data_IF_300738604191
#
_entry.id   IF_300738604191
#
_cell.length_a   1.000
_cell.length_b   1.000
_cell.length_c   1.000
_cell.angle_alpha   90.00
_cell.angle_beta   90.00
_cell.angle_gamma   90.00
#
_symmetry.space_group_name_H-M   'P 1'
#
loop_
_entity.id
_entity.type
_entity.pdbx_description
1 polymer ?
#
# COMPACT_ATOMS: atom_id res chain seq x y z
N UNK A 1 0.18 28.38 8.04
CA UNK A 1 1.19 27.66 7.78
C UNK A 1 0.24 26.45 6.87
N UNK A 2 0.64 26.32 5.27
CA UNK A 2 0.08 25.74 4.80
C UNK A 2 0.77 24.08 4.96
N UNK A 3 -0.08 23.34 5.81
CA UNK A 3 0.99 21.79 5.99
C UNK A 3 0.71 21.39 4.32
N UNK A 4 2.07 21.14 3.84
CA UNK A 4 2.14 20.60 2.76
C UNK A 4 1.32 19.38 2.17
N UNK A 5 0.68 19.32 1.00
CA UNK A 5 -0.21 18.33 0.92
C UNK A 5 0.82 17.47 0.29
N UNK A 6 1.56 16.69 1.39
CA UNK A 6 2.01 15.46 1.34
C UNK A 6 0.55 14.74 0.49
N UNK A 7 0.66 14.00 -0.20
CA UNK A 7 -0.10 13.02 -1.33
C UNK A 7 -0.36 11.80 -0.43
N UNK A 8 -1.46 11.59 0.44
CA UNK A 8 -1.15 10.92 1.56
C UNK A 8 -0.76 9.38 1.53
N UNK A 9 -0.45 8.71 -0.27
CA UNK A 9 0.55 7.69 -0.24
C UNK A 9 1.52 7.69 -0.61
N UNK A 10 2.09 8.75 -0.44
CA UNK A 10 3.93 9.11 0.00
C UNK A 10 4.30 8.95 0.98
N UNK A 11 2.87 8.90 2.40
CA UNK A 11 3.26 8.31 3.26
C UNK A 11 3.32 6.73 3.63
N UNK A 12 2.82 6.08 2.75
CA UNK A 12 3.12 4.74 2.80
C UNK A 12 4.31 4.01 2.55
N UNK A 13 4.63 3.19 3.50
CA UNK A 13 5.59 2.14 3.38
C UNK A 13 5.53 0.60 2.89
N UNK A 14 6.36 0.45 2.23
CA UNK A 14 6.45 -1.31 2.26
C UNK A 14 7.65 -2.15 2.49
N UNK A 15 7.30 -3.16 3.34
CA UNK A 15 8.11 -4.12 3.60
C UNK A 15 7.78 -5.49 3.69
N UNK A 16 8.23 -6.90 3.59
CA UNK A 16 7.71 -7.83 3.82
C UNK A 16 6.74 -8.27 5.32
N UNK A 17 5.87 -9.00 5.31
CA UNK A 17 5.16 -9.28 6.25
C UNK A 17 6.25 -9.89 7.49
N UNK A 18 5.94 -10.03 8.68
CA UNK A 18 6.81 -10.54 9.51
C UNK A 18 6.15 -11.95 9.27
N UNK A 19 4.62 -12.04 9.09
CA UNK A 19 4.33 -13.84 9.12
C UNK A 19 4.84 -14.21 7.84
N UNK A 20 5.80 -13.80 6.79
CA UNK A 20 6.39 -14.28 6.10
C UNK A 20 5.85 -14.57 4.68
N UNK A 21 4.55 -14.29 4.19
CA UNK A 21 3.42 -14.58 3.30
C UNK A 21 3.27 -13.41 2.39
N UNK A 22 3.56 -12.36 2.77
CA UNK A 22 2.64 -11.01 2.20
C UNK A 22 3.66 -10.05 2.02
N UNK A 23 3.19 -8.63 2.26
CA UNK A 23 3.53 -7.31 2.37
C UNK A 23 3.19 -6.62 3.63
N UNK A 24 3.77 -5.94 4.06
CA UNK A 24 3.36 -4.68 5.28
C UNK A 24 3.25 -3.68 5.02
N UNK A 25 2.50 -3.00 4.66
CA UNK A 25 2.20 -1.69 4.32
C UNK A 25 2.06 -1.10 5.40
N UNK A 26 2.80 0.39 6.04
CA UNK A 26 2.76 1.12 6.86
C UNK A 26 1.70 2.43 6.87
N UNK A 27 1.17 3.21 7.29
CA UNK A 27 0.89 4.54 7.08
C UNK A 27 1.84 5.62 7.68
N UNK A 28 2.35 6.59 8.05
CA UNK A 28 3.03 7.46 8.89
C UNK A 28 2.43 8.98 8.97
N UNK A 29 0.93 8.88 7.96
CA UNK A 29 0.31 9.78 8.24
C UNK A 29 -0.78 9.86 9.10
N UNK A 30 -1.47 11.00 9.51
CA UNK A 30 -2.94 11.41 10.30
C UNK A 30 -4.15 11.22 9.52
N UNK A 31 -3.95 10.14 8.63
CA UNK A 31 -5.43 9.91 7.77
C UNK A 31 -5.66 8.55 7.79
N UNK A 32 -6.95 8.02 6.70
CA UNK A 32 -7.08 6.79 6.72
C UNK A 32 -6.64 6.61 5.07
N UNK A 33 -5.84 5.49 4.80
CA UNK A 33 -5.77 5.34 3.40
C UNK A 33 -6.16 4.07 2.92
N UNK A 34 -7.33 4.20 1.70
CA UNK A 34 -7.73 2.89 1.70
C UNK A 34 -6.88 2.31 0.12
N UNK A 35 -6.57 1.09 0.57
CA UNK A 35 -6.17 0.91 -0.65
C UNK A 35 -6.72 -0.26 -1.54
N UNK A 36 -7.32 0.13 -2.27
CA UNK A 36 -8.00 -0.86 -3.26
C UNK A 36 -7.66 -2.02 -3.98
N UNK A 37 -6.25 -2.12 -4.57
CA UNK A 37 -5.28 -3.44 -4.65
C UNK A 37 -3.59 -2.96 -4.54
N UNK A 38 -2.93 -3.97 -4.80
CA UNK A 38 -1.87 -4.53 -5.55
C UNK A 38 -1.16 -5.03 -6.44
N UNK A 39 -0.36 -5.10 -7.29
CA UNK A 39 -0.37 -5.63 -8.26
C UNK A 39 1.15 -5.89 -8.36
N UNK A 40 1.10 -7.35 -8.37
CA UNK A 40 2.91 -8.12 -8.22
C UNK A 40 2.46 -9.11 -9.12
N UNK A 41 3.40 -9.16 -9.93
CA UNK A 41 4.42 -10.21 -11.12
C UNK A 41 2.63 -10.10 -11.90
N UNK A 42 2.41 -8.92 -12.55
CA UNK A 42 0.97 -8.54 -13.28
C UNK A 42 -0.32 -9.37 -12.72
N UNK A 43 0.15 -9.65 -11.56
CA UNK A 43 -1.22 -10.43 -10.67
C UNK A 43 -2.28 -9.02 -9.80
N UNK A 44 -3.31 -8.88 -10.22
CA UNK A 44 -4.05 -8.14 -9.01
C UNK A 44 -4.48 -9.07 -7.71
N UNK A 45 -4.01 -8.14 -6.41
CA UNK A 45 -4.12 -8.60 -5.34
C UNK A 45 -5.46 -7.72 -4.67
N UNK A 46 -6.31 -7.61 -3.75
CA UNK A 46 -6.90 -6.80 -2.86
C UNK A 46 -6.49 -6.71 -2.00
N UNK A 47 -6.22 -5.39 -1.21
CA UNK A 47 -5.97 -4.76 -0.14
C UNK A 47 -6.97 -4.35 0.43
N UNK A 48 -6.65 -3.12 1.49
CA UNK A 48 -7.57 -3.01 2.61
C UNK A 48 -7.60 -1.48 2.95
N UNK A 49 -8.24 -0.84 4.00
CA UNK A 49 -7.92 0.42 4.72
C UNK A 49 -6.62 0.37 5.41
N UNK A 50 -5.16 1.49 5.40
CA UNK A 50 -4.68 1.32 6.38
C UNK A 50 -5.11 2.97 7.24
N UNK A 51 -5.09 2.22 8.52
CA UNK A 51 -5.54 3.30 9.70
C UNK A 51 -3.81 4.42 9.90
N UNK A 52 -4.59 5.66 10.56
CA UNK A 52 -3.31 6.43 10.79
C UNK A 52 -2.33 5.86 11.81
N UNK A 53 -0.98 6.21 11.42
CA UNK A 53 0.06 5.28 12.43
C UNK A 53 0.02 4.11 12.60
N UNK A 54 -0.58 3.06 11.52
CA UNK A 54 -0.66 1.71 11.67
C UNK A 54 0.24 1.43 10.52
N UNK A 55 -0.27 -0.20 10.56
CA UNK A 55 -0.16 -1.04 9.65
C UNK A 55 -0.78 -2.22 9.07
N UNK A 56 -1.15 -2.47 7.85
CA UNK A 56 -1.80 -3.51 7.08
C UNK A 56 -0.75 -4.39 6.75
N UNK A 57 -1.07 -5.87 6.94
CA UNK A 57 -0.95 -7.14 6.60
C UNK A 57 -1.65 -7.70 5.03
N UNK A 58 -1.36 -7.83 3.85
CA UNK A 58 -1.44 -8.20 2.75
C UNK A 58 -0.73 -9.74 2.25
N UNK A 59 -1.62 -10.62 2.22
CA UNK A 59 -1.58 -11.66 2.08
C UNK A 59 -1.84 -12.31 0.56
N UNK A 60 -0.89 -11.71 -0.66
CA UNK A 60 -1.77 -12.09 -1.82
C UNK A 60 -1.53 -13.46 -2.24
N UNK A 61 -2.83 -14.02 -2.12
CA UNK A 61 -2.73 -15.99 -3.03
C UNK A 61 -2.24 -15.70 -3.81
N UNK A 62 -1.73 -17.53 -3.77
CA UNK A 62 -1.08 -17.99 -4.75
C UNK A 62 0.56 -17.25 -5.10
N UNK A 63 1.17 -16.07 -4.30
CA UNK A 63 1.94 -15.30 -4.74
C UNK A 63 3.12 -15.38 -2.91
N UNK A 64 3.74 -16.57 -3.25
CA UNK A 64 5.14 -16.66 -2.44
C UNK A 64 5.93 -15.53 -1.70
N UNK A 65 5.76 -14.82 -0.98
CA UNK A 65 6.96 -13.21 -1.17
C UNK A 65 7.90 -13.89 -0.09
N UNK A 66 8.88 -14.05 -0.60
CA UNK A 66 10.36 -14.62 0.15
C UNK A 66 11.54 -13.13 0.40
N UNK A 67 11.33 -12.06 -0.43
CA UNK A 67 11.59 -10.44 -0.78
C UNK A 67 10.47 -9.56 -1.06
N UNK A 68 11.20 -8.15 -0.54
CA UNK A 68 9.93 -7.37 -1.04
C UNK A 68 10.66 -7.07 -2.76
N UNK A 69 9.22 -7.06 -3.25
CA UNK A 69 9.51 -7.03 -4.44
C UNK A 69 10.46 -5.65 -5.42
N UNK A 70 11.50 -5.69 -6.13
CA UNK A 70 11.66 -4.25 -6.14
C UNK A 70 10.56 -3.16 -7.06
N UNK A 71 10.16 -3.82 -7.98
CA UNK A 71 9.37 -2.59 -8.58
C UNK A 71 7.69 -3.83 -8.74
N UNK A 72 6.55 -2.92 -8.35
CA UNK A 72 5.33 -3.71 -8.05
C UNK A 72 4.01 -1.94 -8.19
N UNK A 73 2.96 -1.99 -8.64
CA UNK A 73 1.69 -1.09 -8.25
C UNK A 73 0.76 -0.75 -7.88
N UNK A 74 0.53 0.07 -6.74
CA UNK A 74 -0.83 -0.10 -5.72
C UNK A 74 -1.37 0.91 -6.50
N UNK A 75 -3.07 0.61 -6.41
CA UNK A 75 -3.98 2.12 -6.35
C UNK A 75 -4.47 2.18 -4.86
N UNK A 76 -4.60 3.31 -4.71
CA UNK A 76 -5.63 4.19 -3.52
C UNK A 76 -6.87 4.69 -4.09
N UNK A 77 -7.98 4.54 -3.03
CA UNK A 77 -9.04 5.42 -3.26
C UNK A 77 -8.85 6.69 -2.56
N UNK A 78 -8.82 8.41 -3.17
CA UNK A 78 -9.12 9.22 -2.69
C UNK A 78 -10.20 9.90 -2.10
N UNK A 79 -10.50 11.31 -1.49
CA UNK A 79 -11.64 11.35 -0.89
C UNK A 79 -12.73 11.56 -1.84
N UNK A 80 -12.26 11.95 -3.22
CA UNK A 80 -13.35 11.47 -4.06
C UNK A 80 -13.84 10.38 -5.15
N UNK A 81 -13.67 9.18 -3.76
CA UNK A 81 -14.09 7.78 -4.04
C UNK A 81 -13.00 7.84 -5.91
N UNK A 82 -11.82 8.92 -6.20
CA UNK A 82 -11.43 8.33 -7.72
C UNK A 82 -10.28 7.32 -6.93
N UNK A 83 -9.99 6.37 -8.01
CA UNK A 83 -8.83 5.39 -8.19
C UNK A 83 -8.13 5.68 -8.58
N UNK A 84 -6.69 5.74 -7.82
CA UNK A 84 -5.29 6.76 -8.24
C UNK A 84 -4.36 5.35 -8.38
N UNK A 85 -3.75 5.86 -9.14
CA UNK A 85 -2.59 4.52 -9.30
C UNK A 85 -1.27 4.88 -9.13
N UNK A 86 -0.24 4.05 -8.35
CA UNK A 86 0.60 4.46 -7.77
C UNK A 86 1.87 3.11 -8.38
N UNK A 87 3.59 3.76 -8.52
CA UNK A 87 4.25 2.51 -8.51
C UNK A 87 5.20 2.69 -7.17
N UNK A 88 5.53 1.69 -7.42
CA UNK A 88 6.85 1.45 -5.95
C UNK A 88 8.08 1.04 -6.74
N UNK A 89 9.47 1.40 -6.16
CA UNK A 89 9.43 3.02 -5.26
C UNK A 89 8.72 3.99 -6.24
N UNK A 90 8.11 4.99 -5.24
CA UNK A 90 7.91 6.02 -5.34
C UNK A 90 8.67 7.53 -5.86
#
# INVERSE_FOLDING_TARGET
MAAEKIAAEKALSWALAPTGNGLRVSNASARYITIDSITLNGQKHAAGMVAPFSSLEIAPKGVALRTLPAKFSFTTINDYGAVVNHNYPQ
#
